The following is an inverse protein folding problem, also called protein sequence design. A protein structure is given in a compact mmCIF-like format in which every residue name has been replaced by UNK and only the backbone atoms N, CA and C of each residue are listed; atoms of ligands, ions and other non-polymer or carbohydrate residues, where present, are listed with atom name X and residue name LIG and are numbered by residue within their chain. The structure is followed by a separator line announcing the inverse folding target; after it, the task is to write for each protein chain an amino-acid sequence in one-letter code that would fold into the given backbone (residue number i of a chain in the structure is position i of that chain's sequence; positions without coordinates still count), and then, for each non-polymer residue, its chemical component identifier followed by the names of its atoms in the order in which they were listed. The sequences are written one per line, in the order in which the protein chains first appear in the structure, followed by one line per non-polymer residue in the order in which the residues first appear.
data_IF_133377572127
#
_entry.id   IF_133377572127
#
_cell.length_a   1.000
_cell.length_b   1.000
_cell.length_c   1.000
_cell.angle_alpha   90.00
_cell.angle_beta   90.00
_cell.angle_gamma   90.00
#
_symmetry.space_group_name_H-M   'P 1'
#
loop_
_entity.id
_entity.type
_entity.pdbx_description
1 polymer ?
#
# COMPACT_ATOMS: atom_id res chain seq x y z
N UNK A 1 -3.68 -27.76 36.93
CA UNK A 1 -3.03 -27.61 35.20
C UNK A 1 -1.99 -28.21 35.20
N UNK A 2 -1.88 -29.57 34.94
CA UNK A 2 -1.21 -29.94 33.88
C UNK A 2 -0.47 -30.18 32.98
N UNK A 3 0.50 -29.43 32.84
CA UNK A 3 1.28 -29.29 31.37
C UNK A 3 2.19 -31.20 31.35
N UNK A 4 1.38 -31.75 30.76
CA UNK A 4 2.07 -33.15 30.57
C UNK A 4 3.57 -32.82 29.33
N UNK A 5 4.48 -33.07 29.96
CA UNK A 5 5.77 -33.06 29.26
C UNK A 5 6.50 -34.20 28.89
N UNK A 6 6.31 -34.65 27.26
CA UNK A 6 6.87 -35.87 26.74
C UNK A 6 8.16 -36.38 27.09
N UNK A 7 8.89 -36.97 27.84
CA UNK A 7 10.34 -37.52 28.47
C UNK A 7 11.39 -38.10 27.64
N UNK A 8 10.37 -38.00 26.07
CA UNK A 8 11.66 -38.40 25.11
C UNK A 8 12.14 -36.74 23.88
N UNK A 9 12.23 -36.14 24.38
CA UNK A 9 12.63 -34.84 23.50
C UNK A 9 14.18 -34.22 24.10
N UNK A 10 14.65 -34.87 25.11
CA UNK A 10 16.13 -34.43 25.55
C UNK A 10 17.07 -35.02 24.87
N UNK A 11 17.05 -33.94 23.74
CA UNK A 11 18.57 -33.98 23.26
C UNK A 11 19.59 -33.50 23.87
N UNK A 12 21.03 -34.79 23.93
CA UNK A 12 22.24 -34.23 24.76
C UNK A 12 22.83 -33.04 23.74
N UNK A 13 23.57 -31.87 24.28
CA UNK A 13 24.34 -31.01 24.17
C UNK A 13 25.96 -31.57 23.22
N UNK A 14 26.25 -32.53 22.13
CA UNK A 14 27.36 -32.95 21.70
C UNK A 14 28.01 -32.15 20.76
N UNK A 15 29.14 -31.79 20.73
CA UNK A 15 29.78 -30.70 19.57
C UNK A 15 29.78 -31.31 17.92
N UNK A 16 29.39 -30.18 17.42
CA UNK A 16 29.55 -30.01 15.97
C UNK A 16 30.49 -29.60 15.38
N UNK A 17 31.22 -30.71 15.07
CA UNK A 17 32.36 -31.12 13.79
C UNK A 17 31.78 -30.66 12.45
N UNK A 18 32.61 -29.37 11.62
CA UNK A 18 31.73 -29.21 10.29
C UNK A 18 32.16 -30.42 9.22
N UNK A 19 31.13 -31.68 9.09
CA UNK A 19 31.06 -32.50 7.95
C UNK A 19 30.53 -32.31 7.15
N UNK A 20 30.88 -32.93 5.94
CA UNK A 20 30.41 -33.29 4.45
C UNK A 20 28.92 -33.57 4.57
N UNK A 21 28.79 -33.01 3.45
CA UNK A 21 27.02 -33.86 2.49
C UNK A 21 27.44 -35.12 2.76
N UNK A 22 26.60 -36.00 3.61
CA UNK A 22 26.84 -37.17 3.54
C UNK A 22 26.03 -37.77 2.30
N UNK A 23 26.53 -38.71 2.12
CA UNK A 23 25.54 -39.64 1.22
C UNK A 23 24.15 -40.69 2.00
N UNK A 24 23.05 -40.41 1.43
CA UNK A 24 22.11 -41.12 2.07
C UNK A 24 22.56 -42.16 1.94
N UNK A 25 22.68 -42.99 3.14
CA UNK A 25 22.86 -44.68 3.40
C UNK A 25 21.53 -44.66 2.90
N UNK A 26 21.78 -45.78 1.93
CA UNK A 26 20.14 -47.01 1.09
C UNK A 26 20.31 -47.53 2.79
N UNK A 27 18.75 -47.42 3.03
CA UNK A 27 17.99 -48.36 3.99
C UNK A 27 18.05 -49.90 3.14
N UNK A 28 18.55 -51.16 4.08
CA UNK A 28 18.73 -52.21 3.14
C UNK A 28 17.09 -52.84 2.68
N UNK A 29 16.70 -53.42 2.01
CA UNK A 29 15.31 -53.63 2.25
C UNK A 29 14.83 -54.47 2.82
N UNK A 30 13.49 -54.38 3.52
CA UNK A 30 13.05 -54.54 4.55
C UNK A 30 12.29 -55.46 3.54
N UNK A 31 12.78 -57.03 4.49
CA UNK A 31 11.80 -58.12 3.55
C UNK A 31 10.46 -58.25 3.65
N UNK A 32 9.67 -58.17 2.71
CA UNK A 32 8.58 -58.29 2.37
C UNK A 32 7.91 -59.19 3.46
N UNK A 33 7.03 -58.79 4.31
CA UNK A 33 6.33 -59.57 5.00
C UNK A 33 5.12 -59.73 4.25
N UNK A 34 4.78 -61.42 4.34
CA UNK A 34 3.69 -62.01 2.95
C UNK A 34 1.92 -61.24 3.66
N UNK A 35 1.59 -60.50 2.80
CA UNK A 35 0.42 -60.06 3.36
C UNK A 35 -0.07 -58.92 3.82
N UNK A 36 1.27 -57.85 4.05
CA UNK A 36 1.12 -56.27 4.93
C UNK A 36 1.33 -55.31 2.74
N UNK A 37 0.48 -55.42 2.62
CA UNK A 37 0.46 -53.89 1.67
C UNK A 37 0.51 -52.70 2.62
N UNK A 38 1.93 -51.84 2.56
CA UNK A 38 2.29 -50.94 3.14
C UNK A 38 0.59 -49.62 2.69
N UNK A 39 0.22 -49.26 3.75
CA UNK A 39 -0.81 -48.23 3.46
C UNK A 39 0.25 -47.03 2.27
N UNK A 40 -0.60 -47.00 1.21
CA UNK A 40 -0.28 -46.12 -0.24
C UNK A 40 -0.21 -44.66 0.78
N UNK A 41 0.82 -44.48 0.71
CA UNK A 41 1.03 -42.96 1.21
C UNK A 41 0.76 -42.02 -0.18
N UNK A 42 -0.55 -41.66 0.71
CA UNK A 42 -1.22 -40.57 -0.08
C UNK A 42 -0.31 -39.35 -0.02
N UNK A 43 0.43 -39.45 -0.97
CA UNK A 43 0.94 -38.46 -1.48
C UNK A 43 0.78 -37.12 -0.92
N UNK A 44 1.72 -36.53 0.41
CA UNK A 44 1.50 -35.45 0.66
C UNK A 44 2.02 -34.24 -0.52
N UNK A 45 0.99 -33.95 -1.69
CA UNK A 45 1.23 -32.72 -2.28
C UNK A 45 1.38 -31.74 -1.42
N UNK A 46 2.57 -31.18 -1.44
CA UNK A 46 2.96 -29.95 -0.76
C UNK A 46 1.46 -28.72 -1.23
N UNK A 47 1.31 -27.88 -0.17
CA UNK A 47 0.13 -27.32 -1.23
C UNK A 47 0.84 -25.92 -1.84
N UNK A 48 0.26 -26.23 -2.92
CA UNK A 48 0.90 -25.57 -4.55
C UNK A 48 1.34 -23.99 -3.28
N UNK A 49 2.54 -23.77 -3.98
CA UNK A 49 3.24 -22.78 -3.17
C UNK A 49 2.17 -21.46 -3.70
N UNK A 50 1.87 -20.96 -2.86
CA UNK A 50 0.66 -19.44 -3.19
C UNK A 50 2.27 -18.48 -3.68
N UNK A 51 0.92 -17.78 -4.72
CA UNK A 51 2.61 -16.57 -5.64
C UNK A 51 2.70 -15.98 -4.70
N UNK A 52 4.06 -15.14 -4.56
CA UNK A 52 4.80 -14.37 -3.80
C UNK A 52 4.50 -13.69 -4.16
N UNK A 53 3.62 -12.93 -3.02
CA UNK A 53 3.17 -11.47 -2.91
C UNK A 53 4.02 -10.30 -3.09
N UNK A 54 4.55 -9.77 -3.86
CA UNK A 54 5.51 -8.64 -4.11
C UNK A 54 4.49 -7.33 -3.34
N UNK A 55 4.88 -6.97 -2.28
CA UNK A 55 4.49 -5.58 -1.53
C UNK A 55 5.18 -4.46 -2.26
N UNK A 56 4.61 -3.50 -2.58
CA UNK A 56 5.14 -2.18 -3.11
C UNK A 56 5.59 -1.03 -1.88
N UNK A 57 7.34 -1.31 -1.94
CA UNK A 57 8.31 -0.44 -1.15
C UNK A 57 7.77 0.89 -1.08
N UNK A 58 8.32 1.84 -0.12
CA UNK A 58 8.02 3.11 -0.11
C UNK A 58 8.32 3.67 -1.25
N UNK A 59 9.45 3.36 -2.24
CA UNK A 59 9.95 4.04 -2.91
C UNK A 59 9.35 3.94 -4.74
N UNK A 60 8.77 2.58 -4.72
CA UNK A 60 7.55 2.60 -5.78
C UNK A 60 6.00 3.51 -5.90
N UNK A 61 5.91 3.88 -4.65
CA UNK A 61 4.66 4.51 -4.09
C UNK A 61 5.10 5.43 -4.32
N UNK A 62 6.16 6.31 -3.94
CA UNK A 62 7.04 7.62 -4.23
C UNK A 62 6.32 8.32 -5.49
N UNK A 63 7.16 7.24 -6.64
CA UNK A 63 7.23 7.42 -7.91
C UNK A 63 5.50 7.53 -8.09
N UNK A 64 4.60 6.79 -7.96
CA UNK A 64 3.22 6.54 -8.04
C UNK A 64 2.77 7.89 -7.43
N UNK A 65 2.71 8.17 -6.27
CA UNK A 65 2.37 9.65 -5.89
C UNK A 65 2.51 10.60 -6.87
N UNK A 66 3.99 10.95 -7.49
CA UNK A 66 4.67 12.29 -8.31
C UNK A 66 3.93 12.23 -9.72
N UNK A 67 4.00 11.04 -10.25
CA UNK A 67 2.55 10.73 -11.66
C UNK A 67 1.57 11.46 -11.55
N UNK A 68 0.75 10.85 -10.36
CA UNK A 68 -0.37 11.20 -9.59
C UNK A 68 -0.33 12.76 -9.31
N UNK A 69 0.07 13.51 -8.88
CA UNK A 69 0.72 14.89 -8.73
C UNK A 69 0.72 15.79 -10.13
N UNK A 70 1.50 14.96 -10.76
CA UNK A 70 2.12 15.66 -12.34
C UNK A 70 0.28 15.64 -13.05
N UNK A 71 -0.42 14.75 -13.20
CA UNK A 71 -1.86 14.25 -13.99
C UNK A 71 -2.28 15.43 -12.94
N UNK A 72 -2.87 15.43 -11.90
CA UNK A 72 -3.79 15.82 -11.24
C UNK A 72 -3.50 17.28 -10.93
N UNK A 73 -1.80 17.52 -10.99
CA UNK A 73 -1.62 19.22 -11.52
C UNK A 73 -2.01 19.87 -12.35
N UNK A 74 -2.13 19.28 -14.15
CA UNK A 74 -2.73 19.18 -15.28
C UNK A 74 -4.24 19.87 -15.48
N UNK A 75 -4.51 18.42 -14.92
CA UNK A 75 -6.28 18.62 -15.11
C UNK A 75 -6.83 19.68 -13.89
N UNK A 76 -6.20 19.97 -12.55
CA UNK A 76 -6.69 20.88 -11.74
C UNK A 76 -6.16 22.17 -12.28
N UNK A 77 -5.29 22.51 -13.35
CA UNK A 77 -4.72 24.14 -14.09
C UNK A 77 -6.03 24.15 -15.24
N UNK A 78 -6.53 22.78 -15.62
CA UNK A 78 -7.56 22.93 -16.93
C UNK A 78 -9.02 23.41 -16.18
N UNK A 79 -9.04 23.20 -14.88
CA UNK A 79 -10.55 23.18 -14.28
C UNK A 79 -10.16 24.39 -13.44
N UNK A 80 -9.25 24.90 -13.12
CA UNK A 80 -9.23 25.94 -11.65
C UNK A 80 -8.86 27.22 -12.80
N UNK A 81 -8.42 27.17 -14.04
CA UNK A 81 -8.04 28.27 -15.04
C UNK A 81 -9.43 29.22 -15.38
N UNK A 82 -10.48 28.40 -16.36
CA UNK A 82 -11.92 29.21 -16.71
C UNK A 82 -12.72 29.51 -15.32
N UNK A 83 -12.79 28.96 -13.93
CA UNK A 83 -12.96 29.22 -12.79
C UNK A 83 -12.35 30.21 -12.03
N UNK A 84 -11.23 30.81 -11.97
CA UNK A 84 -10.59 32.09 -11.77
C UNK A 84 -10.53 32.78 -12.65
N UNK A 85 -10.47 32.92 -13.92
CA UNK A 85 -11.02 34.00 -14.61
C UNK A 85 -12.42 34.19 -14.90
N UNK A 86 -13.57 33.54 -14.67
CA UNK A 86 -14.76 34.16 -14.16
C UNK A 86 -15.16 34.46 -12.81
N UNK A 87 -14.36 34.50 -12.01
CA UNK A 87 -14.22 35.64 -10.80
C UNK A 87 -13.59 36.58 -11.07
N UNK A 88 -13.19 37.27 -12.27
CA UNK A 88 -12.54 38.96 -12.23
C UNK A 88 -11.20 38.85 -12.47
N UNK A 89 -10.53 37.57 -11.43
CA UNK A 89 -9.18 37.17 -11.02
C UNK A 89 -8.46 37.02 -12.46
N UNK A 90 -8.53 38.11 -13.50
CA UNK A 90 -7.83 38.13 -14.38
C UNK A 90 -6.30 38.05 -13.86
N UNK A 91 -5.22 36.96 -14.80
CA UNK A 91 -3.85 37.62 -14.21
C UNK A 91 -3.35 38.50 -14.29
N UNK A 92 -3.85 39.31 -14.77
CA UNK A 92 -3.44 40.92 -14.34
C UNK A 92 -3.42 41.35 -12.94
N UNK A 93 -4.65 40.78 -12.24
CA UNK A 93 -5.15 41.20 -10.85
C UNK A 93 -4.36 40.50 -10.43
N UNK A 94 -3.80 39.49 -10.66
CA UNK A 94 -2.07 38.93 -9.30
C UNK A 94 -0.94 39.70 -9.95
N UNK A 95 -0.74 39.45 -10.88
CA UNK A 95 0.65 40.47 -11.36
C UNK A 95 0.68 41.54 -11.78
N UNK A 96 -0.21 42.36 -11.46
CA UNK A 96 -0.22 43.32 -11.43
C UNK A 96 -1.59 44.59 -10.53
N UNK A 97 -1.64 43.92 -9.64
CA UNK A 97 -2.49 44.17 -9.32
C UNK A 97 -2.04 44.85 -7.75
N UNK A 98 -2.38 46.22 -7.10
CA UNK A 98 -1.85 46.93 -5.89
C UNK A 98 -1.75 45.99 -4.98
N UNK A 99 -0.93 45.67 -4.37
CA UNK A 99 -0.34 45.03 -3.03
C UNK A 99 -2.32 45.42 -2.34
N UNK A 100 -2.83 44.81 -1.45
CA UNK A 100 -3.83 44.92 -0.20
C UNK A 100 -3.13 46.15 0.52
N UNK A 101 -4.10 47.26 0.30
CA UNK A 101 -3.70 48.34 0.97
C UNK A 101 -4.29 48.29 2.51
N UNK A 102 -5.35 48.03 2.40
CA UNK A 102 -6.35 47.75 4.01
C UNK A 102 -6.47 46.32 3.98
N UNK A 103 -6.96 45.80 5.72
CA UNK A 103 -6.59 44.90 5.91
C UNK A 103 -8.50 43.86 5.22
N UNK A 104 -9.37 44.90 5.18
CA UNK A 104 -10.50 44.48 4.48
C UNK A 104 -10.31 44.18 2.75
N UNK A 105 -9.11 44.46 2.73
CA UNK A 105 -8.77 43.91 1.09
C UNK A 105 -8.35 41.95 1.13
N UNK A 106 -7.96 41.70 2.49
CA UNK A 106 -7.71 40.60 2.72
C UNK A 106 -8.96 39.12 2.92
N UNK A 107 -9.55 39.74 3.01
CA UNK A 107 -10.99 38.44 3.31
C UNK A 107 -11.11 38.06 2.17
N UNK A 108 -11.73 38.96 0.84
CA UNK A 108 -12.02 37.84 -0.17
C UNK A 108 -11.13 37.27 -0.84
N UNK A 109 -9.68 37.76 -0.69
CA UNK A 109 -8.59 36.85 -0.83
C UNK A 109 -8.32 35.54 -0.05
N UNK A 110 -8.35 35.67 0.52
CA UNK A 110 -8.33 34.18 1.89
C UNK A 110 -9.90 33.42 1.52
N UNK A 111 -10.80 34.14 1.10
CA UNK A 111 -11.73 33.50 1.07
C UNK A 111 -11.98 32.60 -0.32
N UNK A 112 -11.45 33.13 -0.64
CA UNK A 112 -11.11 32.63 -2.46
C UNK A 112 -9.67 31.61 -2.52
N UNK A 113 -8.96 31.84 -1.73
CA UNK A 113 -7.41 30.36 -1.77
C UNK A 113 -8.29 29.83 -0.93
N UNK A 114 -8.95 29.86 -0.05
CA UNK A 114 -10.23 28.23 0.51
C UNK A 114 -10.75 27.67 -0.14
N UNK A 115 -11.69 28.58 -1.29
CA UNK A 115 -12.69 27.70 -1.86
C UNK A 115 -11.73 27.01 -3.53
N UNK A 116 -10.53 27.57 -3.51
CA UNK A 116 -9.54 27.05 -4.83
C UNK A 116 -8.94 25.37 -3.54
N UNK A 117 -9.10 25.82 -2.65
CA UNK A 117 -8.33 24.66 -1.95
C UNK A 117 -9.06 23.61 -1.64
N UNK A 118 -10.59 24.20 -1.13
CA UNK A 118 -11.39 23.10 -1.08
C UNK A 118 -11.96 22.16 -2.43
N UNK A 119 -11.98 23.08 -3.64
CA UNK A 119 -12.06 22.84 -5.50
C UNK A 119 -11.26 21.55 -5.16
N UNK A 120 -10.16 21.71 -4.94
CA UNK A 120 -8.93 20.66 -5.12
C UNK A 120 -8.75 20.23 -4.32
N UNK A 121 -9.05 20.10 -2.80
CA UNK A 121 -9.06 19.01 -2.03
C UNK A 121 -10.17 17.64 -2.05
N UNK A 122 -11.37 18.05 -2.70
CA UNK A 122 -12.59 16.88 -3.26
C UNK A 122 -12.19 17.00 -4.30
N UNK A 123 -11.66 17.43 -5.39
CA UNK A 123 -11.55 16.88 -6.34
C UNK A 123 -10.21 15.35 -6.23
N UNK A 124 -9.30 16.07 -5.13
CA UNK A 124 -8.12 14.67 -5.23
C UNK A 124 -8.61 13.41 -4.52
N UNK A 125 -9.68 13.66 -3.23
CA UNK A 125 -10.32 12.86 -2.85
C UNK A 125 -10.87 12.10 -3.66
N UNK A 126 -11.81 12.44 -4.63
CA UNK A 126 -12.74 11.82 -5.33
C UNK A 126 -11.69 10.81 -6.78
N UNK A 127 -11.13 11.58 -6.87
CA UNK A 127 -9.64 10.77 -7.76
C UNK A 127 -9.10 9.82 -6.81
N UNK A 128 -8.49 9.72 -6.02
CA UNK A 128 -8.14 8.44 -5.30
C UNK A 128 -8.77 7.53 -4.86
N UNK A 129 -10.25 8.05 -4.15
CA UNK A 129 -11.49 7.38 -3.61
C UNK A 129 -11.64 6.09 -4.33
N UNK A 130 -12.45 7.08 -5.74
CA UNK A 130 -13.07 6.56 -6.90
C UNK A 130 -11.91 5.28 -7.94
N UNK A 131 -11.14 6.01 -7.90
CA UNK A 131 -9.97 4.47 -8.73
C UNK A 131 -9.84 3.83 -7.54
N UNK A 132 -9.22 3.65 -6.64
CA UNK A 132 -8.40 2.91 -5.73
C UNK A 132 -9.96 1.73 -5.59
N UNK A 133 -10.94 2.00 -5.04
CA UNK A 133 -12.09 1.33 -5.40
C UNK A 133 -13.03 1.01 -6.45
N UNK A 134 -12.43 1.20 -7.88
CA UNK A 134 -12.72 0.92 -8.99
C UNK A 134 -12.04 -0.62 -9.34
N UNK A 135 -12.56 -1.41 -10.47
CA UNK A 135 -11.82 -2.48 -11.08
C UNK A 135 -10.41 -2.34 -11.39
N UNK A 136 -10.22 -1.17 -11.40
CA UNK A 136 -8.53 -0.84 -11.60
C UNK A 136 -7.63 -0.79 -10.56
N UNK A 137 -8.30 -1.15 -8.90
CA UNK A 137 -7.80 -0.91 -7.58
C UNK A 137 -6.22 0.22 -7.38
N UNK A 138 -6.28 1.11 -8.31
CA UNK A 138 -5.09 1.86 -8.88
C UNK A 138 -5.44 3.19 -9.05
N UNK A 139 -4.74 3.79 -8.42
CA UNK A 139 -4.80 5.66 -9.36
C UNK A 139 -3.77 5.26 -10.41
N UNK A 140 -3.79 6.56 -11.64
CA UNK A 140 -2.93 5.90 -12.99
C UNK A 140 -1.30 6.06 -12.28
N UNK A 141 -0.91 6.45 -11.52
CA UNK A 141 0.49 6.95 -10.70
C UNK A 141 0.64 5.25 -10.93
N UNK A 142 -0.02 4.78 -10.01
CA UNK A 142 -0.10 3.38 -9.87
C UNK A 142 -0.09 2.59 -10.47
N UNK A 143 -0.82 2.29 -11.42
CA UNK A 143 -1.59 1.98 -12.79
C UNK A 143 -0.20 1.82 -13.89
N UNK A 144 0.48 2.39 -14.12
CA UNK A 144 1.64 3.03 -14.33
C UNK A 144 2.87 1.91 -14.44
N UNK A 145 2.70 1.88 -12.84
CA UNK A 145 3.83 1.12 -12.57
C UNK A 145 3.26 -0.45 -11.49
N UNK A 146 2.34 -0.83 -12.10
CA UNK A 146 1.65 -1.88 -11.71
C UNK A 146 1.42 -2.42 -10.48
N UNK A 147 1.08 -1.20 -9.72
CA UNK A 147 0.63 -1.19 -8.20
C UNK A 147 -1.04 -1.36 -8.30
N UNK A 148 -1.21 -2.39 -7.48
CA UNK A 148 -2.88 -2.34 -6.89
C UNK A 148 -2.66 -2.43 -5.57
N UNK A 149 -4.14 -1.72 -5.11
CA UNK A 149 -4.86 -1.32 -3.88
C UNK A 149 -5.77 -2.29 -3.45
N UNK A 150 -5.63 -3.59 -2.05
CA UNK A 150 -6.18 -4.35 -2.39
C UNK A 150 -6.63 -4.59 -0.83
N UNK A 151 -7.68 -5.40 -0.01
CA UNK A 151 -7.88 -5.50 1.12
C UNK A 151 -6.84 -6.51 1.58
N UNK A 152 -6.43 -6.74 3.01
CA UNK A 152 -5.66 -8.01 3.49
C UNK A 152 -5.90 -9.46 3.59
N UNK A 153 -7.36 -9.39 2.58
CA UNK A 153 -7.40 -11.07 1.69
C UNK A 153 -6.90 -10.62 0.14
N UNK A 154 -6.03 -9.43 -0.08
CA UNK A 154 -6.16 -9.48 -1.98
C UNK A 154 -7.64 -9.24 -2.33
N UNK A 155 -8.56 -8.86 -2.06
CA UNK A 155 -9.74 -8.39 -2.74
C UNK A 155 -9.81 -6.55 -3.22
N UNK A 156 -10.54 -6.41 -3.77
CA UNK A 156 -10.80 -4.75 -3.66
C UNK A 156 -11.53 -4.38 -3.00
N UNK A 157 -11.03 -2.99 -2.41
CA UNK A 157 -11.35 -2.51 -1.59
C UNK A 157 -12.93 -1.27 -1.75
N UNK A 158 -13.74 -1.62 -1.10
CA UNK A 158 -14.87 -0.53 -0.92
C UNK A 158 -14.45 1.20 -1.37
N UNK A 159 -15.44 1.95 -1.41
CA UNK A 159 -14.73 3.11 -1.89
C UNK A 159 -14.88 4.15 -0.03
N UNK A 160 -15.75 3.52 1.00
CA UNK A 160 -15.26 4.34 2.10
C UNK A 160 -13.84 3.93 2.54
N UNK A 161 -13.55 2.48 2.28
CA UNK A 161 -11.80 2.09 2.88
C UNK A 161 -10.85 2.92 2.38
N UNK A 162 -10.96 3.27 0.72
CA UNK A 162 -10.45 3.93 -0.11
C UNK A 162 -10.65 5.89 0.63
N UNK A 163 -11.70 6.30 0.90
CA UNK A 163 -12.39 7.50 1.71
C UNK A 163 -11.19 7.27 2.70
N UNK A 164 -11.24 6.38 3.55
CA UNK A 164 -10.58 6.54 4.95
C UNK A 164 -9.04 6.45 4.66
N UNK A 165 -8.76 5.88 3.80
CA UNK A 165 -7.03 5.83 3.62
C UNK A 165 -6.96 7.24 2.85
N UNK A 166 -7.79 7.78 1.94
CA UNK A 166 -7.62 9.12 1.65
C UNK A 166 -7.05 10.30 2.94
N UNK A 167 -8.17 10.32 3.80
CA UNK A 167 -8.33 11.41 5.12
C UNK A 167 -6.57 10.57 6.11
N UNK A 168 -6.50 9.09 5.75
CA UNK A 168 -5.20 8.73 6.52
C UNK A 168 -3.80 9.21 6.29
N UNK A 169 -3.85 9.66 5.14
CA UNK A 169 -2.60 10.21 3.86
C UNK A 169 -2.48 11.72 5.44
N UNK A 170 -3.51 12.41 5.84
CA UNK A 170 -2.97 13.81 6.53
C UNK A 170 -2.43 13.66 7.77
N UNK A 171 -3.24 11.99 8.09
CA UNK A 171 -2.86 12.29 9.57
C UNK A 171 -1.21 11.85 9.50
N UNK A 172 -0.72 10.69 8.36
CA UNK A 172 0.32 10.66 8.29
C UNK A 172 1.82 11.67 7.92
N UNK A 173 0.90 12.57 7.16
CA UNK A 173 1.86 13.69 6.96
C UNK A 173 1.67 14.47 8.16
N UNK A 174 0.63 14.63 9.20
CA UNK A 174 0.91 15.50 10.19
C UNK A 174 2.08 14.65 11.25
N UNK A 175 1.79 13.37 11.68
CA UNK A 175 2.89 13.30 12.00
C UNK A 175 4.57 13.04 11.27
N UNK A 176 5.00 14.37 11.01
CA UNK A 176 6.26 14.12 10.35
C UNK A 176 6.58 13.25 9.26
N UNK A 177 5.37 13.03 8.20
CA UNK A 177 6.08 11.99 7.08
C UNK A 177 6.47 10.54 8.20
N UNK A 178 6.69 10.27 8.88
CA UNK A 178 6.97 9.19 9.49
C UNK A 178 6.05 7.93 9.29
N UNK A 179 4.45 8.28 8.93
CA UNK A 179 3.23 7.37 8.99
C UNK A 179 3.47 6.47 7.23
N UNK A 180 4.71 7.44 6.31
CA UNK A 180 4.56 7.18 5.15
C UNK A 180 5.79 6.61 4.72
N UNK A 181 6.86 6.81 5.70
CA UNK A 181 8.07 6.42 5.35
C UNK A 181 8.14 4.61 6.22
N UNK A 182 7.11 4.30 6.54
CA UNK A 182 6.91 3.14 7.45
C UNK A 182 6.96 2.00 6.42
N UNK A 183 6.38 2.49 5.45
CA UNK A 183 6.01 1.34 4.07
C UNK A 183 7.63 0.88 3.70
N UNK A 184 8.40 1.57 4.23
CA UNK A 184 9.45 1.21 3.78
C UNK A 184 10.50 -0.05 4.92
N UNK A 185 9.94 0.15 6.22
CA UNK A 185 10.75 -1.02 7.27
C UNK A 185 9.27 -1.84 7.58
N UNK A 186 7.94 -2.08 7.46
CA UNK A 186 6.95 -2.84 7.77
C UNK A 186 7.31 -4.04 6.71
N UNK A 187 7.15 -5.43 7.94
CA UNK A 187 6.90 -6.43 7.13
C UNK A 187 6.08 -7.20 5.58
N UNK A 188 5.11 -6.23 5.67
CA UNK A 188 4.03 -5.77 4.65
C UNK A 188 3.91 -4.69 4.06
N UNK A 189 4.97 -3.96 3.99
CA UNK A 189 5.42 -2.44 3.19
C UNK A 189 3.95 -1.29 3.35
N UNK A 190 3.35 -1.58 4.34
CA UNK A 190 2.38 -0.81 4.76
C UNK A 190 2.64 0.29 5.47
N UNK A 191 2.18 1.67 4.96
CA UNK A 191 1.78 2.65 5.12
C UNK A 191 1.24 3.11 6.46
N UNK A 192 1.58 4.14 7.72
CA UNK A 192 0.00 3.78 8.72
C UNK A 192 -1.32 4.33 7.76
N UNK A 193 -1.43 4.64 6.92
CA UNK A 193 -3.00 4.71 6.56
C UNK A 193 -3.50 3.67 5.91
N UNK A 194 -2.74 3.17 5.72
CA UNK A 194 -2.70 1.50 5.19
C UNK A 194 -3.10 0.70 6.03
N UNK A 195 -2.68 0.25 7.57
CA UNK A 195 -2.80 0.24 8.18
C UNK A 195 -4.25 0.23 9.07
N UNK A 196 -4.34 1.51 9.12
CA UNK A 196 -5.61 2.47 9.55
C UNK A 196 -6.91 1.56 8.62
N UNK A 197 -7.17 1.68 7.38
CA UNK A 197 -7.82 1.33 6.57
C UNK A 197 -7.43 -0.11 6.17
N UNK A 198 -6.82 -1.18 6.62
CA UNK A 198 -6.73 -2.51 6.52
C UNK A 198 -6.61 -3.08 5.02
N UNK A 199 -5.74 -2.25 4.58
CA UNK A 199 -5.36 -2.05 3.25
C UNK A 199 -3.57 -2.43 2.59
N UNK A 200 -3.66 -3.35 1.39
CA UNK A 200 -2.21 -3.55 1.47
C UNK A 200 -2.12 -2.81 -0.04
N UNK A 201 -0.74 -2.53 -0.58
CA UNK A 201 -0.51 -2.30 -1.58
C UNK A 201 0.37 -3.76 -2.14
N UNK A 202 0.06 -4.00 -3.53
CA UNK A 202 0.82 -5.40 -4.56
C UNK A 202 1.38 -4.61 -5.36
N UNK A 203 2.23 -5.55 -6.03
CA UNK A 203 2.60 -5.17 -7.28
C UNK A 203 1.96 -6.39 -8.21
N UNK A 204 1.52 -5.75 -9.38
CA UNK A 204 1.15 -7.42 -10.60
C UNK A 204 2.09 -7.45 -11.19
N UNK A 205 2.95 -8.50 -10.76
CA UNK A 205 4.16 -9.48 -11.87
C UNK A 205 3.59 -9.71 -12.91
#
# INVERSE_FOLDING_TARGET
DGAVFCSACVHPTGGVAAGQPGAVASMPPTAAVPGYAPPVQAGWQAPAARPAIAYAGFWLRLVAVIIDFIVLGFVGWIVLLPFAASMGMGMRGIFMGHPPSRPEDLFPMIGLIFRMWAVRTVLHWLYFSLFESSGWQATLGKKALGLEVTDLAGRRISFGRATGRFFGKYISAIILFIGFIMAGFTERKQALHDILAGTLVIRKL
#
